data_IF_379634604834
#
_entry.id   IF_379634604834
#
_cell.length_a   1.000
_cell.length_b   1.000
_cell.length_c   1.000
_cell.angle_alpha   90.00
_cell.angle_beta   90.00
_cell.angle_gamma   90.00
#
_symmetry.space_group_name_H-M   'P 1'
#
loop_
_entity.id
_entity.type
_entity.pdbx_description
1 polymer ?
#
# COMPACT_ATOMS: atom_id res chain seq x y z
N UNK A 1 -5.34 -8.75 8.08
CA UNK A 1 -6.72 -9.22 7.33
C UNK A 1 -7.36 -9.26 8.59
N UNK A 2 -7.31 -10.31 9.56
CA UNK A 2 -7.95 -10.84 10.58
C UNK A 2 -8.78 -9.57 11.41
N UNK A 3 -7.76 -9.05 12.02
CA UNK A 3 -7.86 -7.84 13.29
C UNK A 3 -9.29 -6.49 12.33
N UNK A 4 -8.56 -6.12 11.17
CA UNK A 4 -9.04 -5.49 10.20
C UNK A 4 -10.83 -5.99 10.09
N UNK A 5 -10.82 -7.19 9.46
CA UNK A 5 -12.17 -7.79 9.16
C UNK A 5 -12.81 -8.11 10.57
N UNK A 6 -12.26 -8.13 11.89
CA UNK A 6 -13.44 -8.05 13.58
C UNK A 6 -13.39 -6.85 13.11
N UNK A 7 -12.24 -5.94 13.44
CA UNK A 7 -12.53 -4.10 13.37
C UNK A 7 -14.50 -4.01 12.90
N UNK A 8 -14.19 -4.83 11.75
CA UNK A 8 -15.09 -4.26 10.04
C UNK A 8 -16.45 -4.83 10.38
N UNK A 9 -16.57 -6.02 11.57
CA UNK A 9 -17.89 -6.25 11.74
C UNK A 9 -18.42 -5.69 13.09
N UNK A 10 -17.65 -5.31 13.78
CA UNK A 10 -18.03 -5.09 14.84
C UNK A 10 -18.75 -2.95 14.79
N UNK A 11 -17.98 -2.69 13.62
CA UNK A 11 -18.35 -1.32 13.42
C UNK A 11 -20.22 -0.76 13.51
N UNK A 12 -20.48 0.11 13.88
CA UNK A 12 -21.67 0.38 13.51
C UNK A 12 -22.17 1.02 12.28
N UNK A 13 -20.87 1.38 11.62
CA UNK A 13 -21.25 1.75 10.00
C UNK A 13 -21.17 0.77 8.97
N UNK A 14 -21.59 1.01 7.98
CA UNK A 14 -21.33 -0.06 7.23
C UNK A 14 -20.08 0.06 6.22
N UNK A 15 -19.02 -0.78 6.58
CA UNK A 15 -17.80 -0.81 6.20
C UNK A 15 -17.43 -1.84 4.59
N UNK A 16 -17.55 -1.73 3.74
CA UNK A 16 -16.46 -2.22 2.44
C UNK A 16 -15.11 -2.65 3.31
N UNK A 17 -15.02 -4.18 3.07
CA UNK A 17 -13.20 -4.50 3.23
C UNK A 17 -13.00 -5.27 1.66
N UNK A 18 -12.09 -5.19 1.23
CA UNK A 18 -11.39 -5.09 0.07
C UNK A 18 -10.37 -6.12 0.13
N UNK A 19 -9.99 -7.75 0.05
CA UNK A 19 -9.18 -8.41 -0.15
C UNK A 19 -8.93 -8.14 -1.48
N UNK A 20 -7.20 -8.03 -1.54
CA UNK A 20 -6.31 -8.20 -2.75
C UNK A 20 -6.24 -9.81 -3.12
N UNK A 21 -7.06 -10.14 -4.24
CA UNK A 21 -6.96 -11.70 -4.13
C UNK A 21 -5.49 -12.17 -4.83
N UNK A 22 -4.62 -11.33 -5.35
CA UNK A 22 -3.31 -12.12 -5.72
C UNK A 22 -2.45 -12.19 -4.30
N UNK A 23 -2.94 -11.99 -2.96
CA UNK A 23 -2.45 -12.20 -2.03
C UNK A 23 -2.45 -13.54 -1.75
N UNK A 24 -3.92 -14.51 -1.91
CA UNK A 24 -4.75 -15.40 -1.47
C UNK A 24 -3.78 -16.75 -2.57
N UNK A 25 -3.21 -16.73 -3.30
CA UNK A 25 -2.74 -17.52 -3.75
C UNK A 25 -0.95 -17.22 -4.51
N UNK A 26 -0.55 -16.75 -3.93
CA UNK A 26 1.29 -16.68 -4.81
C UNK A 26 1.79 -18.01 -4.86
N UNK A 27 2.49 -18.14 -5.95
CA UNK A 27 2.75 -16.95 -7.16
C UNK A 27 2.08 -16.91 -8.34
N UNK A 28 2.00 -15.92 -8.78
CA UNK A 28 1.30 -15.14 -9.62
C UNK A 28 1.10 -15.28 -11.01
N UNK A 29 2.13 -16.09 -11.62
CA UNK A 29 2.54 -15.79 -12.68
C UNK A 29 2.04 -17.19 -13.53
N UNK A 30 0.96 -17.88 -12.53
CA UNK A 30 0.21 -19.67 -13.42
C UNK A 30 1.28 -20.70 -12.93
N UNK A 31 1.95 -20.39 -12.53
CA UNK A 31 2.94 -21.34 -12.18
C UNK A 31 3.63 -21.43 -11.09
N UNK A 32 3.44 -22.34 -10.13
CA UNK A 32 3.57 -22.40 -8.33
C UNK A 32 5.14 -23.01 -8.31
N UNK A 33 5.85 -23.09 -9.43
CA UNK A 33 7.16 -23.05 -8.92
C UNK A 33 8.05 -22.16 -9.95
N UNK A 34 7.78 -21.32 -10.16
CA UNK A 34 8.46 -20.02 -11.22
C UNK A 34 7.78 -18.85 -10.70
N UNK A 35 8.06 -18.06 -9.72
CA UNK A 35 7.96 -16.52 -9.22
C UNK A 35 8.28 -15.61 -9.94
N UNK A 36 7.76 -15.27 -10.87
CA UNK A 36 7.94 -14.02 -11.74
C UNK A 36 8.99 -13.46 -10.80
N UNK A 37 9.03 -12.98 -9.94
CA UNK A 37 9.38 -12.01 -8.99
C UNK A 37 9.61 -12.25 -7.23
N UNK A 38 10.61 -11.58 -7.06
CA UNK A 38 10.78 -11.94 -5.48
C UNK A 38 9.31 -11.40 -4.79
N UNK A 39 8.83 -10.61 -5.30
CA UNK A 39 7.71 -10.56 -4.06
C UNK A 39 6.90 -11.45 -4.47
N UNK A 40 6.92 -12.26 -5.33
CA UNK A 40 5.39 -13.11 -6.06
C UNK A 40 5.53 -14.59 -5.16
N UNK A 41 6.82 -14.65 -4.59
CA UNK A 41 6.17 -15.53 -2.87
C UNK A 41 5.29 -15.10 -2.36
N UNK A 42 4.66 -16.00 -1.83
CA UNK A 42 2.90 -15.59 -0.67
C UNK A 42 3.52 -15.27 0.46
N UNK A 43 3.54 -13.79 0.80
CA UNK A 43 4.00 -13.43 1.90
C UNK A 43 3.35 -13.90 3.07
N UNK A 44 4.33 -14.80 4.29
CA UNK A 44 3.62 -15.59 5.02
C UNK A 44 3.70 -14.47 6.34
N UNK A 45 2.92 -14.31 7.77
CA UNK A 45 2.94 -13.45 9.02
C UNK A 45 2.16 -14.44 9.82
N UNK A 46 3.01 -14.12 10.88
CA UNK A 46 2.13 -14.97 11.86
C UNK A 46 0.46 -13.97 12.43
N UNK A 47 -0.29 -14.80 12.69
CA UNK A 47 -1.14 -13.82 12.90
C UNK A 47 -1.20 -14.81 14.43
N UNK A 48 -1.71 -13.68 15.42
CA UNK A 48 -1.99 -13.67 16.82
C UNK A 48 -3.22 -14.79 16.92
N UNK A 49 -3.10 -15.71 17.78
CA UNK A 49 -3.93 -16.47 18.60
C UNK A 49 -5.42 -15.68 19.10
N UNK A 50 -6.60 -16.19 19.34
CA UNK A 50 -7.38 -15.36 20.02
C UNK A 50 -8.02 -14.14 18.87
N UNK A 51 -8.51 -13.56 19.81
CA UNK A 51 -9.74 -12.18 19.70
C UNK A 51 -8.37 -11.13 19.68
N UNK A 52 -8.58 -10.28 18.51
CA UNK A 52 -7.53 -8.78 18.50
C UNK A 52 -8.83 -8.23 17.10
N UNK A 53 -8.80 -6.65 17.61
CA UNK A 53 -8.68 -5.82 16.29
C UNK A 53 -7.82 -4.88 16.18
N UNK A 54 -7.75 -4.22 14.71
CA UNK A 54 -6.88 -3.28 14.18
C UNK A 54 -7.99 -2.31 13.93
N UNK A 55 -7.56 -1.24 14.31
CA UNK A 55 -8.22 0.24 14.29
C UNK A 55 -8.28 0.38 12.74
N UNK A 56 -9.34 0.81 12.51
CA UNK A 56 -10.06 1.35 11.01
C UNK A 56 -9.82 3.04 11.09
N UNK A 57 -9.00 3.39 9.99
CA UNK A 57 -8.78 4.53 10.10
C UNK A 57 -7.63 4.87 10.45
N UNK A 58 -6.51 4.10 10.79
CA UNK A 58 -5.10 4.13 10.98
C UNK A 58 -3.97 3.18 10.03
N UNK A 59 -3.11 3.98 9.76
CA UNK A 59 -2.23 3.11 8.99
C UNK A 59 -1.35 2.35 9.28
N UNK A 60 -0.30 1.72 9.03
CA UNK A 60 1.22 1.26 9.65
C UNK A 60 2.27 1.80 8.97
N UNK A 61 3.46 2.24 9.65
CA UNK A 61 4.47 2.10 9.38
C UNK A 61 5.42 0.47 8.93
N UNK A 62 5.12 -0.05 8.16
CA UNK A 62 5.84 -1.10 7.94
C UNK A 62 7.57 -1.52 7.98
N UNK A 63 7.45 -0.58 7.06
CA UNK A 63 9.23 -0.13 7.25
C UNK A 63 9.59 1.20 7.58
N UNK A 64 11.00 1.18 8.57
CA UNK A 64 11.40 2.87 8.83
C UNK A 64 12.30 2.95 7.76
N UNK A 65 12.32 4.35 8.11
CA UNK A 65 13.47 5.43 7.07
C UNK A 65 13.53 6.90 6.76
N UNK A 66 14.16 7.15 6.50
CA UNK A 66 14.33 8.80 6.49
C UNK A 66 14.44 9.54 5.15
N UNK A 67 14.80 9.00 4.14
CA UNK A 67 15.14 9.41 2.95
C UNK A 67 14.01 9.66 1.91
N UNK A 68 13.35 8.69 2.34
CA UNK A 68 12.05 8.87 1.09
C UNK A 68 10.95 7.99 1.80
N UNK A 69 9.25 8.77 1.45
CA UNK A 69 8.18 8.26 2.13
C UNK A 69 7.76 7.41 0.94
N UNK A 70 7.35 6.54 1.00
CA UNK A 70 6.79 5.41 0.45
C UNK A 70 5.04 5.07 0.72
N UNK A 71 4.08 5.69 0.39
CA UNK A 71 2.74 5.95 0.96
C UNK A 71 2.16 4.41 -0.12
N UNK A 72 1.39 2.94 0.46
CA UNK A 72 0.90 2.33 -0.66
C UNK A 72 -0.17 1.49 0.49
N UNK A 73 -0.78 0.88 -0.48
CA UNK A 73 -1.89 -0.33 0.29
C UNK A 73 -1.58 -1.63 -0.71
N UNK A 74 -2.42 -2.49 0.32
CA UNK A 74 -2.85 -3.67 -0.47
C UNK A 74 -1.14 -4.26 -0.79
N UNK A 75 -1.63 -5.10 -2.08
CA UNK A 75 -0.06 -6.34 -3.12
C UNK A 75 1.01 -5.04 -2.92
N UNK A 76 0.40 -4.11 -3.03
CA UNK A 76 1.60 -2.83 -3.16
C UNK A 76 2.55 -2.83 -2.04
N UNK A 77 2.08 -2.90 -1.14
CA UNK A 77 3.28 -3.01 0.27
C UNK A 77 3.92 -3.86 -0.14
N UNK A 78 4.09 -5.47 -0.26
CA UNK A 78 5.18 -6.14 -0.43
C UNK A 78 6.44 -6.02 -1.26
N UNK A 79 5.87 -5.44 -2.91
CA UNK A 79 6.22 -4.87 -3.84
C UNK A 79 7.50 -3.87 -3.54
N UNK A 80 6.67 -2.92 -2.80
CA UNK A 80 7.43 -1.74 -2.06
C UNK A 80 8.43 -2.21 -1.22
N UNK A 81 8.34 -3.01 -0.26
CA UNK A 81 9.54 -3.80 0.19
C UNK A 81 10.34 -4.24 -0.46
N UNK A 82 10.50 -5.27 -1.42
CA UNK A 82 11.28 -5.64 -2.24
C UNK A 82 12.08 -4.85 -2.83
N UNK A 83 11.25 -4.09 -3.08
CA UNK A 83 11.83 -3.19 -4.15
C UNK A 83 13.05 -2.02 -3.40
N UNK A 84 12.50 -1.66 -2.54
CA UNK A 84 13.22 -0.90 -1.42
C UNK A 84 14.54 -1.38 -0.55
N UNK A 85 14.13 -3.18 -0.34
CA UNK A 85 15.26 -3.90 -0.07
C UNK A 85 16.59 -4.41 -1.40
N UNK A 86 16.09 -4.33 -2.41
CA UNK A 86 16.59 -4.87 -3.66
C UNK A 86 17.70 -3.39 -3.86
N UNK A 87 16.84 -2.37 -3.95
CA UNK A 87 17.76 -0.72 -4.34
C UNK A 87 18.52 -0.42 -2.73
N UNK A 88 18.40 -0.93 -1.96
CA UNK A 88 19.32 -0.03 -0.50
C UNK A 88 18.71 0.81 -0.44
N UNK A 89 17.69 0.76 -0.44
CA UNK A 89 17.06 2.69 -0.44
C UNK A 89 16.52 2.47 1.17
N UNK A 90 16.69 3.83 2.05
CA UNK A 90 16.51 4.14 2.96
C UNK A 90 15.05 4.80 3.06
N UNK A 91 14.27 4.10 2.80
CA UNK A 91 12.46 4.82 2.79
C UNK A 91 11.49 4.32 3.81
N UNK A 92 11.00 4.98 4.41
CA UNK A 92 9.67 4.49 4.99
C UNK A 92 8.76 4.15 4.43
N UNK A 93 7.93 3.07 4.32
CA UNK A 93 6.87 2.46 3.92
C UNK A 93 5.74 2.70 4.98
N UNK A 94 4.62 3.23 4.20
CA UNK A 94 3.64 2.92 4.51
C UNK A 94 2.29 2.27 4.36
N UNK A 95 1.61 1.88 5.02
CA UNK A 95 0.79 0.39 4.15
C UNK A 95 -0.44 1.77 5.16
N UNK A 96 -1.37 2.12 3.88
CA UNK A 96 -2.55 3.16 4.47
C UNK A 96 -3.66 2.43 4.97
N UNK A 97 -4.07 0.61 5.02
CA UNK A 97 -4.57 0.23 5.05
C UNK A 97 -6.30 0.31 5.29
N UNK A 98 -6.54 2.04 5.39
CA UNK A 98 -7.82 2.24 5.43
C UNK A 98 -8.21 3.46 4.53
N UNK A 99 -9.02 3.54 3.32
CA UNK A 99 -8.74 4.61 2.43
C UNK A 99 -9.66 5.85 2.72
N UNK A 100 -10.91 5.30 3.90
CA UNK A 100 -11.90 5.88 4.45
C UNK A 100 -12.09 5.95 5.67
N UNK A 101 -11.97 5.94 6.61
CA UNK A 101 -11.23 7.54 7.10
C UNK A 101 -9.63 7.34 6.42
N UNK A 102 -8.77 8.29 6.25
CA UNK A 102 -7.61 8.20 6.20
C UNK A 102 -6.75 8.84 7.23
N UNK A 103 -5.57 8.35 7.73
CA UNK A 103 -4.73 8.29 8.58
C UNK A 103 -3.54 9.39 7.76
N UNK A 104 -4.21 11.11 7.94
CA UNK A 104 -3.29 11.87 7.30
C UNK A 104 -2.69 12.15 8.23
N UNK A 105 -2.55 12.06 9.95
CA UNK A 105 -1.47 12.44 10.55
C UNK A 105 -0.11 11.55 10.33
N UNK A 106 -0.52 10.29 10.28
CA UNK A 106 0.84 9.01 10.16
C UNK A 106 1.52 9.51 8.86
N UNK A 107 0.60 9.38 7.56
CA UNK A 107 0.98 9.59 6.25
C UNK A 107 1.85 11.52 6.42
N UNK A 108 1.29 12.30 6.39
CA UNK A 108 1.63 13.70 6.80
C UNK A 108 3.33 13.34 8.11
N UNK A 109 3.12 12.67 9.05
CA UNK A 109 4.25 12.51 9.96
C UNK A 109 5.57 12.12 8.95
N UNK A 110 5.29 11.11 8.69
CA UNK A 110 6.63 10.56 7.55
C UNK A 110 7.14 11.10 6.68
N UNK A 111 6.26 12.07 5.58
CA UNK A 111 6.49 12.89 4.70
C UNK A 111 7.10 13.82 5.42
N UNK A 112 7.05 15.05 5.94
CA UNK A 112 7.47 15.76 7.00
C UNK A 112 8.57 15.81 7.40
N UNK A 113 8.79 14.68 7.67
CA UNK A 113 10.50 13.81 8.37
C UNK A 113 11.47 13.74 6.79
N UNK A 114 10.58 12.83 6.01
CA UNK A 114 11.51 12.54 4.97
C UNK A 114 12.24 13.73 3.32
N UNK A 115 11.10 14.63 3.48
CA UNK A 115 10.81 15.75 2.77
C UNK A 115 10.47 15.22 1.07
N UNK A 116 10.47 13.55 1.05
CA UNK A 116 10.20 13.15 -0.32
C UNK A 116 8.76 12.13 -0.46
N UNK A 117 8.27 12.03 -1.00
CA UNK A 117 7.01 10.89 -1.13
C UNK A 117 6.75 10.27 -2.49
N UNK A 118 6.89 9.50 -2.65
CA UNK A 118 6.58 8.15 -3.84
C UNK A 118 5.29 7.76 -3.30
N UNK A 119 3.99 7.98 -4.07
CA UNK A 119 2.72 7.36 -3.78
C UNK A 119 2.75 5.84 -4.74
N UNK A 120 2.46 4.68 -4.42
CA UNK A 120 2.47 3.22 -5.55
C UNK A 120 0.84 2.54 -5.25
N UNK A 121 0.42 2.31 -6.21
CA UNK A 121 -0.94 1.35 -6.24
C UNK A 121 -1.11 0.62 -7.34
N UNK A 122 -1.57 -0.45 -7.62
CA UNK A 122 -2.34 -0.93 -8.52
C UNK A 122 -3.40 -0.58 -9.50
N UNK A 123 -4.30 0.28 -8.95
CA UNK A 123 -4.86 0.82 -9.40
C UNK A 123 -4.52 2.16 -10.88
N UNK A 124 -5.52 2.64 -11.51
CA UNK A 124 -4.98 3.19 -12.83
C UNK A 124 -4.54 4.77 -12.09
N UNK A 125 -3.80 5.58 -12.73
CA UNK A 125 -3.32 6.53 -12.41
C UNK A 125 -4.36 7.61 -12.89
N UNK A 126 -4.90 7.99 -14.11
CA UNK A 126 -6.66 8.77 -13.71
C UNK A 126 -7.60 7.87 -13.21
N UNK A 127 -8.18 8.87 -11.80
CA UNK A 127 -8.87 8.40 -11.41
C UNK A 127 -8.60 7.36 -9.78
N UNK A 128 -7.35 7.41 -9.78
CA UNK A 128 -6.84 6.16 -8.87
C UNK A 128 -6.59 6.86 -7.54
N UNK A 129 -7.07 6.08 -6.59
CA UNK A 129 -6.67 6.57 -5.08
C UNK A 129 -5.64 7.69 -4.50
N UNK A 130 -4.37 6.90 -5.08
CA UNK A 130 -3.37 8.17 -5.39
C UNK A 130 -3.31 9.38 -5.78
N UNK A 131 -4.27 9.87 -6.30
CA UNK A 131 -5.00 11.47 -6.51
C UNK A 131 -5.10 12.22 -5.68
N UNK A 132 -6.07 10.94 -4.92
CA UNK A 132 -6.70 11.91 -3.78
C UNK A 132 -5.55 12.02 -2.17
N UNK A 133 -4.39 10.73 -2.05
CA UNK A 133 -3.28 10.58 -1.70
C UNK A 133 -2.33 11.89 -1.93
N UNK A 134 -1.97 12.08 -3.36
CA UNK A 134 -1.32 13.38 -3.59
C UNK A 134 -1.75 14.68 -3.54
N UNK A 135 -3.14 14.96 -3.17
CA UNK A 135 -3.58 15.94 -2.98
C UNK A 135 -3.41 16.74 -1.80
N UNK A 136 -4.05 15.61 -1.05
CA UNK A 136 -4.27 15.71 0.65
C UNK A 136 -2.36 15.42 1.13
N UNK A 137 -1.58 14.99 0.86
CA UNK A 137 -0.36 15.20 1.08
C UNK A 137 0.34 16.97 0.78
N UNK A 138 -0.01 17.06 -0.45
CA UNK A 138 0.13 18.30 -0.96
C UNK A 138 -0.49 19.71 -0.18
N UNK A 139 -1.58 19.42 0.16
CA UNK A 139 -1.93 20.59 1.39
C UNK A 139 -1.83 20.41 2.46
N UNK A 140 -1.13 19.39 2.75
CA UNK A 140 -0.73 19.21 4.57
C UNK A 140 0.63 19.33 4.15
N UNK A 141 1.22 19.18 3.71
CA UNK A 141 3.06 19.11 3.40
C UNK A 141 3.36 20.01 2.77
N UNK A 142 2.82 21.01 1.63
CA UNK A 142 3.49 21.09 0.56
C UNK A 142 5.11 21.85 1.42
N UNK A 143 5.14 23.05 2.35
CA UNK A 143 6.11 23.74 2.75
C UNK A 143 7.65 22.50 3.19
N UNK A 144 7.50 21.33 3.35
CA UNK A 144 8.09 20.22 4.04
C UNK A 144 8.51 19.41 2.55
N UNK A 145 8.08 19.43 1.23
CA UNK A 145 8.57 18.90 0.42
C UNK A 145 9.76 19.27 -0.79
N UNK A 146 10.96 18.50 -0.87
CA UNK A 146 11.87 19.09 -1.41
C UNK A 146 11.82 18.97 -2.68
N UNK A 147 11.04 17.85 -3.11
CA UNK A 147 10.55 17.47 -4.36
C UNK A 147 8.92 16.93 -4.68
N UNK A 148 8.71 17.07 -6.12
CA UNK A 148 7.34 16.96 -6.89
C UNK A 148 7.10 15.51 -5.81
N UNK A 149 6.21 15.23 -5.57
CA UNK A 149 5.18 14.01 -5.03
C UNK A 149 5.24 13.28 -6.42
N UNK A 150 5.78 12.15 -6.52
CA UNK A 150 5.94 10.68 -7.55
C UNK A 150 4.74 9.88 -7.48
N UNK A 151 3.84 9.67 -8.51
CA UNK A 151 2.85 8.45 -8.27
C UNK A 151 3.09 7.04 -9.46
N UNK A 152 3.83 6.10 -8.64
CA UNK A 152 3.73 4.79 -9.55
C UNK A 152 2.26 4.27 -9.97
N UNK A 153 1.42 3.90 -10.65
CA UNK A 153 0.60 3.43 -10.44
C UNK A 153 0.57 2.29 -11.83
N UNK A 154 -1.14 1.87 -11.95
CA UNK A 154 -1.49 0.84 -13.25
C UNK A 154 -1.36 2.24 -14.26
N UNK A 155 -1.75 1.24 -16.02
CA UNK A 155 -1.59 1.80 -16.63
C UNK A 155 -3.18 2.23 -16.80
N UNK A 156 -4.10 3.36 -17.36
CA UNK A 156 -5.00 4.01 -17.46
C UNK A 156 -5.10 3.27 -19.10
N UNK A 157 -5.55 1.82 -18.70
CA UNK A 157 -6.10 0.73 -19.55
C UNK A 157 -7.33 -0.17 -18.65
N UNK A 158 -8.23 -0.72 -19.45
CA UNK A 158 -9.13 -1.86 -18.59
C UNK A 158 -8.05 -2.57 -18.52
N UNK A 159 -8.57 -3.12 -17.27
CA UNK A 159 -7.98 -4.48 -16.58
C UNK A 159 -8.34 -5.70 -17.27
N UNK A 160 -6.98 -6.41 -17.58
CA UNK A 160 -6.98 -7.54 -18.51
C UNK A 160 -7.44 -8.63 -17.28
N UNK A 161 -8.61 -9.45 -18.19
CA UNK A 161 -9.17 -10.57 -17.68
C UNK A 161 -8.23 -12.17 -17.58
N UNK A 162 -7.64 -11.91 -18.75
CA UNK A 162 -6.87 -13.12 -18.83
C UNK A 162 -5.44 -12.73 -17.90
N UNK A 163 -4.89 -14.07 -17.62
CA UNK A 163 -3.78 -14.44 -17.18
C UNK A 163 -2.69 -14.06 -17.76
N UNK A 164 -2.25 -13.86 -18.73
CA UNK A 164 -1.08 -13.68 -19.81
C UNK A 164 -0.72 -11.90 -19.49
N UNK A 165 0.66 -11.83 -18.88
CA UNK A 165 1.05 -10.67 -18.43
C UNK A 165 2.02 -9.77 -19.78
N UNK A 166 0.87 -9.36 -20.82
CA UNK A 166 1.34 -8.54 -21.98
C UNK A 166 1.55 -7.28 -21.52
N UNK A 167 1.86 -6.80 -20.39
CA UNK A 167 2.19 -5.09 -20.21
C UNK A 167 3.70 -4.97 -19.93
#
# INVERSE_FOLDING_TARGET
AKGLLIASIEDDDQVVLFEPKRIYNGPFDGDANKPAVPWSTHPKGEVPDGYYTVPIGKAEVVRKGAQLTIVTYGTMVYVCEAAARSLGLDAEIIDVRTMVPLDVDTICTSVKKTGRCLIAHEATRFSGFGAELSATIQEQCFWNLEAPIQRVAGWDTPYPHAFEWEY
#
